data_IF_288035813381
#
_entry.id   IF_288035813381
#
_cell.length_a   1.000
_cell.length_b   1.000
_cell.length_c   1.000
_cell.angle_alpha   90.00
_cell.angle_beta   90.00
_cell.angle_gamma   90.00
#
_symmetry.space_group_name_H-M   'P 1'
#
loop_
_entity.id
_entity.type
_entity.pdbx_description
1 polymer ?
#
# COMPACT_ATOMS: atom_id res chain seq x y z
N UNK A 1 3.83 -13.21 8.32
CA UNK A 1 4.43 -14.83 8.19
C UNK A 1 4.83 -14.08 6.58
N UNK A 2 5.82 -14.86 6.25
CA UNK A 2 6.43 -14.59 4.66
C UNK A 2 6.79 -15.80 4.42
N UNK A 3 5.83 -16.38 3.26
CA UNK A 3 5.72 -17.47 2.32
C UNK A 3 6.77 -17.83 0.82
N UNK A 4 7.05 -18.59 0.54
CA UNK A 4 7.31 -18.72 -1.00
C UNK A 4 6.58 -20.12 -1.68
N UNK A 5 6.60 -20.01 -2.75
CA UNK A 5 5.74 -21.18 -3.73
C UNK A 5 7.07 -21.98 -4.21
N UNK A 6 6.93 -22.99 -4.47
CA UNK A 6 7.98 -24.44 -5.06
C UNK A 6 8.81 -23.96 -6.38
N UNK A 7 9.40 -24.20 -6.92
CA UNK A 7 10.37 -23.23 -8.05
C UNK A 7 10.58 -22.44 -8.10
N UNK A 8 9.87 -20.97 -7.30
CA UNK A 8 10.75 -20.08 -7.18
C UNK A 8 11.44 -20.06 -6.12
N UNK A 9 12.83 -19.80 -6.53
CA UNK A 9 14.11 -19.41 -6.42
C UNK A 9 14.63 -18.22 -5.93
N UNK A 10 13.81 -17.24 -6.54
CA UNK A 10 13.99 -15.76 -6.36
C UNK A 10 13.07 -15.14 -4.88
N UNK A 11 12.16 -15.64 -4.86
CA UNK A 11 11.64 -15.53 -3.86
C UNK A 11 12.20 -16.72 -2.50
N UNK A 12 12.56 -17.32 -3.08
CA UNK A 12 13.05 -18.24 -1.34
C UNK A 12 14.44 -17.91 -1.04
N UNK A 13 15.74 -16.86 -2.48
CA UNK A 13 16.47 -16.49 -1.81
C UNK A 13 16.10 -15.47 -0.75
N UNK A 14 15.66 -14.65 -1.35
CA UNK A 14 14.80 -12.56 -1.39
C UNK A 14 14.30 -13.69 0.39
N UNK A 15 13.13 -14.46 1.02
CA UNK A 15 13.21 -14.50 2.45
C UNK A 15 13.85 -15.20 3.39
N UNK A 16 14.54 -15.55 2.59
CA UNK A 16 16.05 -16.65 3.48
C UNK A 16 16.72 -15.79 3.45
N UNK A 17 17.26 -14.39 2.83
CA UNK A 17 17.98 -13.35 3.59
C UNK A 17 17.08 -12.63 4.36
N UNK A 18 16.10 -12.55 4.07
CA UNK A 18 14.90 -11.50 5.55
C UNK A 18 15.19 -12.42 6.69
N UNK A 19 14.93 -13.69 6.65
CA UNK A 19 14.82 -14.71 7.74
C UNK A 19 16.16 -14.42 8.67
N UNK A 20 17.27 -14.55 8.03
CA UNK A 20 18.86 -14.56 8.52
C UNK A 20 19.37 -13.40 9.17
N UNK A 21 18.54 -11.93 8.46
CA UNK A 21 18.98 -10.97 8.93
C UNK A 21 17.83 -10.30 10.17
N UNK A 22 16.61 -10.55 10.55
CA UNK A 22 15.49 -10.58 11.21
C UNK A 22 15.40 -11.28 12.29
N UNK A 23 15.96 -12.60 11.91
CA UNK A 23 16.53 -13.40 13.44
C UNK A 23 17.72 -13.02 14.02
N UNK A 24 18.63 -12.08 13.40
CA UNK A 24 20.06 -11.76 14.22
C UNK A 24 19.42 -10.64 15.18
N UNK A 25 18.14 -9.71 14.56
CA UNK A 25 17.71 -8.23 15.53
C UNK A 25 16.30 -9.34 16.16
N UNK A 26 16.05 -10.32 16.15
CA UNK A 26 14.57 -10.13 16.54
C UNK A 26 14.59 -11.51 17.68
N UNK A 27 16.20 -12.43 17.53
CA UNK A 27 16.15 -13.46 18.16
C UNK A 27 14.92 -14.60 18.05
N UNK A 28 14.16 -15.09 19.67
CA UNK A 28 13.72 -16.38 19.18
C UNK A 28 12.02 -16.10 19.06
N UNK A 29 11.71 -14.76 18.89
CA UNK A 29 10.18 -14.27 17.79
C UNK A 29 10.33 -14.85 16.60
N UNK A 30 11.76 -15.28 15.75
CA UNK A 30 11.41 -15.76 13.94
C UNK A 30 11.76 -16.92 14.24
N UNK A 31 11.11 -17.76 13.74
CA UNK A 31 10.71 -19.12 13.66
C UNK A 31 11.10 -19.49 12.00
N UNK A 32 11.81 -19.98 11.19
CA UNK A 32 11.75 -20.70 9.91
C UNK A 32 10.91 -21.75 9.78
N UNK A 33 9.91 -21.87 8.71
CA UNK A 33 8.80 -22.57 8.49
C UNK A 33 9.39 -23.74 7.28
N UNK A 34 10.24 -24.26 7.09
CA UNK A 34 10.77 -25.29 5.95
C UNK A 34 9.97 -26.25 5.21
N UNK A 35 9.05 -26.14 5.69
CA UNK A 35 7.60 -26.94 4.59
C UNK A 35 6.40 -26.17 4.89
N UNK A 36 5.30 -26.33 3.89
CA UNK A 36 3.88 -26.34 3.29
C UNK A 36 3.00 -27.10 4.76
N UNK A 37 3.99 -27.92 4.99
CA UNK A 37 3.21 -28.50 6.93
C UNK A 37 3.55 -27.73 7.80
N UNK A 38 4.70 -26.96 8.11
CA UNK A 38 5.08 -25.80 9.02
C UNK A 38 4.01 -24.29 9.14
N UNK A 39 4.37 -24.05 7.68
CA UNK A 39 2.89 -23.49 7.56
C UNK A 39 1.67 -23.55 7.89
N UNK A 40 0.99 -24.38 7.50
CA UNK A 40 -0.31 -25.15 7.63
C UNK A 40 -0.46 -25.60 9.53
N UNK A 41 0.66 -26.03 9.82
CA UNK A 41 0.66 -25.75 11.73
C UNK A 41 0.82 -24.53 12.17
N UNK A 42 1.15 -23.52 11.85
CA UNK A 42 0.72 -21.96 12.16
C UNK A 42 -0.35 -21.54 11.91
N UNK A 43 -1.23 -21.82 10.47
CA UNK A 43 -2.69 -21.41 10.32
C UNK A 43 -3.09 -22.72 9.50
N UNK A 44 -3.54 -23.37 10.41
CA UNK A 44 -4.79 -24.26 10.40
C UNK A 44 -5.96 -24.28 9.30
N UNK A 45 -6.47 -23.22 8.97
CA UNK A 45 -7.06 -22.83 8.57
C UNK A 45 -6.92 -22.67 6.75
N UNK A 46 -5.54 -22.70 6.26
CA UNK A 46 -5.57 -22.34 5.24
C UNK A 46 -5.58 -24.19 4.66
N UNK A 47 -5.64 -23.63 3.61
CA UNK A 47 -6.42 -25.04 2.50
C UNK A 47 -5.59 -26.26 2.28
N UNK A 48 -5.80 -27.38 2.37
CA UNK A 48 -4.90 -28.92 2.06
C UNK A 48 -4.30 -28.43 0.57
N UNK A 49 -4.38 -27.84 -0.13
CA UNK A 49 -4.14 -27.57 -1.55
C UNK A 49 -2.94 -26.27 -1.34
N UNK A 50 -2.64 -25.75 -0.30
CA UNK A 50 -1.62 -24.77 -0.28
C UNK A 50 -0.58 -24.69 -1.04
N UNK A 51 -0.31 -24.45 -1.79
CA UNK A 51 0.84 -23.98 -3.08
C UNK A 51 1.78 -23.36 -2.44
N UNK A 52 2.73 -23.85 -1.34
CA UNK A 52 4.01 -22.89 -0.48
C UNK A 52 4.81 -24.26 -0.44
N UNK A 53 6.46 -23.46 -0.61
CA UNK A 53 7.30 -24.89 -0.12
C UNK A 53 7.97 -24.35 0.60
N UNK A 54 7.88 -23.34 1.60
CA UNK A 54 7.86 -22.79 3.10
C UNK A 54 8.18 -21.22 3.45
N UNK A 55 8.53 -20.64 4.35
CA UNK A 55 8.54 -19.60 4.68
C UNK A 55 9.37 -19.51 6.19
N UNK A 56 8.89 -17.78 6.74
CA UNK A 56 9.90 -18.04 8.05
C UNK A 56 8.27 -16.57 8.55
N UNK A 57 8.07 -17.08 10.33
CA UNK A 57 7.25 -15.66 10.75
C UNK A 57 7.96 -15.04 11.74
N UNK A 58 7.70 -13.88 11.72
CA UNK A 58 8.08 -13.33 12.83
C UNK A 58 7.16 -12.86 13.94
N UNK A 59 7.07 -13.64 15.26
CA UNK A 59 5.82 -12.98 16.08
C UNK A 59 5.93 -12.25 16.54
N UNK A 60 7.08 -10.93 16.48
CA UNK A 60 7.47 -9.74 17.32
C UNK A 60 6.64 -8.55 15.83
N UNK A 61 6.45 -9.23 14.68
CA UNK A 61 5.83 -8.23 13.85
C UNK A 61 4.35 -8.75 13.64
N UNK A 62 3.80 -7.46 12.86
CA UNK A 62 2.26 -7.28 12.98
C UNK A 62 1.50 -6.65 11.73
N UNK A 63 0.28 -6.07 12.25
CA UNK A 63 -0.31 -4.95 10.89
C UNK A 63 -0.82 -3.71 11.66
N UNK A 64 -0.51 -2.69 11.42
CA UNK A 64 -1.33 -1.42 11.89
C UNK A 64 -2.32 -1.41 11.24
N UNK A 65 -3.36 -0.46 12.23
CA UNK A 65 -4.85 -0.05 11.73
C UNK A 65 -4.13 1.52 11.24
N UNK A 66 -3.62 2.06 9.99
CA UNK A 66 -3.02 3.42 9.83
C UNK A 66 -3.79 4.18 9.96
N UNK A 67 -5.53 3.86 9.94
CA UNK A 67 -6.50 5.24 9.72
C UNK A 67 -6.75 5.32 10.91
N UNK A 68 -6.58 4.53 11.77
CA UNK A 68 -6.49 5.11 13.61
C UNK A 68 -5.45 5.73 14.22
N UNK A 69 -3.97 4.71 13.55
CA UNK A 69 -2.68 5.89 14.13
C UNK A 69 -2.60 7.30 13.32
N UNK A 70 -3.48 8.08 12.40
CA UNK A 70 -3.73 9.12 11.66
C UNK A 70 -4.69 9.86 12.24
N UNK A 71 -5.62 9.14 12.53
CA UNK A 71 -6.98 9.90 13.48
C UNK A 71 -6.27 10.47 14.66
N UNK A 72 -5.60 9.28 15.53
CA UNK A 72 -5.06 9.46 17.07
C UNK A 72 -3.80 10.64 16.55
N UNK A 73 -3.05 10.81 15.59
CA UNK A 73 -2.00 12.17 15.47
C UNK A 73 -2.90 13.39 15.46
N UNK A 74 -3.61 12.81 14.30
CA UNK A 74 -4.82 14.41 14.44
C UNK A 74 -4.69 14.79 16.19
N UNK A 75 -5.75 14.39 16.16
CA UNK A 75 -6.08 14.29 17.87
C UNK A 75 -5.42 14.65 18.46
N UNK A 76 -3.79 14.67 18.52
CA UNK A 76 -2.97 15.28 19.84
C UNK A 76 -2.50 16.38 19.47
N UNK A 77 -2.52 16.58 17.91
CA UNK A 77 -2.29 18.21 17.44
C UNK A 77 -3.36 19.17 17.42
N UNK A 78 -4.66 18.55 17.55
CA UNK A 78 -5.59 19.44 18.13
C UNK A 78 -5.56 20.04 19.41
N UNK A 79 -5.35 18.77 20.05
CA UNK A 79 -5.23 19.19 21.53
C UNK A 79 -3.89 20.25 21.59
N UNK A 80 -2.91 20.35 21.05
CA UNK A 80 -1.96 21.62 21.35
C UNK A 80 -2.26 22.99 20.40
N UNK A 81 -3.43 22.79 19.66
CA UNK A 81 -3.62 23.74 19.58
C UNK A 81 -2.78 24.70 18.34
N UNK A 82 -1.54 24.55 17.58
CA UNK A 82 -0.56 24.93 17.47
C UNK A 82 -0.59 24.69 15.61
N UNK A 83 -1.60 23.68 15.28
CA UNK A 83 -1.81 23.53 14.07
C UNK A 83 -3.17 23.69 13.10
N UNK A 84 -3.25 24.68 11.99
CA UNK A 84 -4.58 24.97 11.73
C UNK A 84 -4.62 23.98 10.49
N UNK A 85 -5.50 23.11 10.46
CA UNK A 85 -6.13 22.41 9.46
C UNK A 85 -7.19 22.73 8.12
N UNK A 86 -6.61 22.77 7.33
CA UNK A 86 -7.45 23.22 6.14
C UNK A 86 -8.12 22.33 5.26
N UNK A 87 -9.00 22.07 5.02
CA UNK A 87 -9.24 21.55 3.81
C UNK A 87 -9.63 21.65 2.08
N UNK A 88 -8.78 22.13 1.16
CA UNK A 88 -8.56 22.10 -0.39
C UNK A 88 -8.20 21.19 -0.92
N UNK A 89 -8.19 21.22 -2.08
CA UNK A 89 -7.16 20.74 -3.58
C UNK A 89 -6.16 21.49 -4.11
N UNK A 90 -5.01 21.23 -3.83
CA UNK A 90 -3.52 21.58 -4.09
C UNK A 90 -3.97 21.66 -6.10
N UNK A 91 -3.67 22.62 -6.89
CA UNK A 91 -3.81 22.67 -8.05
C UNK A 91 -2.20 22.83 -8.57
N UNK A 92 -1.53 23.79 -8.39
CA UNK A 92 -0.39 23.76 -8.20
C UNK A 92 0.84 24.93 -7.04
N UNK A 93 1.65 24.90 -7.28
CA UNK A 93 2.46 25.59 -6.61
C UNK A 93 2.99 27.14 -6.48
N UNK A 94 2.80 27.71 -5.99
CA UNK A 94 2.97 28.83 -6.10
C UNK A 94 4.46 29.30 -5.93
N UNK A 95 5.18 30.20 -7.48
CA UNK A 95 6.81 29.78 -7.89
C UNK A 95 6.90 31.18 -7.46
N UNK A 96 8.08 32.05 -6.77
CA UNK A 96 8.37 33.29 -6.92
C UNK A 96 8.95 33.93 -8.17
N UNK A 97 8.43 34.87 -8.75
CA UNK A 97 9.20 35.35 -10.20
C UNK A 97 10.46 35.33 -10.13
N UNK A 98 11.09 34.47 -11.21
CA UNK A 98 12.73 34.47 -11.77
C UNK A 98 12.80 35.39 -12.41
N UNK A 99 13.99 36.34 -11.69
CA UNK A 99 14.68 37.02 -12.04
C UNK A 99 15.37 37.17 -13.21
N UNK A 100 15.91 35.37 -13.45
CA UNK A 100 16.69 34.95 -14.33
C UNK A 100 16.37 33.45 -14.76
N UNK A 101 16.43 32.84 -16.11
CA UNK A 101 15.84 31.96 -16.65
C UNK A 101 16.91 30.59 -16.17
N UNK A 102 17.97 30.84 -15.53
CA UNK A 102 18.63 30.21 -14.92
C UNK A 102 18.74 29.80 -13.37
N UNK A 103 17.90 30.84 -12.48
CA UNK A 103 17.62 30.30 -11.35
C UNK A 103 17.00 29.62 -10.42
N UNK A 104 17.40 28.53 -9.32
CA UNK A 104 16.28 27.85 -8.77
C UNK A 104 14.74 28.50 -8.26
N UNK A 105 14.11 28.36 -8.53
CA UNK A 105 12.37 29.02 -8.50
C UNK A 105 12.25 28.90 -7.01
N UNK A 106 12.06 29.52 -6.56
CA UNK A 106 11.57 29.76 -4.79
C UNK A 106 10.44 29.23 -4.69
N UNK A 107 9.59 28.37 -3.91
CA UNK A 107 8.36 27.73 -3.77
C UNK A 107 7.76 28.86 -3.03
N UNK A 108 6.93 30.00 -2.52
CA UNK A 108 6.25 30.44 -1.79
C UNK A 108 5.22 30.48 -1.14
N UNK A 109 4.51 29.01 -1.94
CA UNK A 109 2.81 29.17 -1.33
C UNK A 109 2.20 27.71 -2.07
N UNK A 110 1.01 27.46 -2.51
CA UNK A 110 0.26 26.62 -2.80
C UNK A 110 -1.15 27.58 -3.35
N UNK A 111 -1.12 27.20 -4.52
CA UNK A 111 -3.09 27.73 -5.39
C UNK A 111 -3.41 26.58 -5.05
N UNK A 112 -4.90 26.64 -4.90
CA UNK A 112 -6.33 25.16 -4.72
C UNK A 112 -6.20 25.82 -6.02
N UNK A 113 -7.76 24.89 -6.17
CA UNK A 113 -8.67 24.55 -7.48
C UNK A 113 -9.58 25.56 -7.45
N UNK A 114 -9.68 26.43 -5.87
CA UNK A 114 -10.94 27.54 -6.34
C UNK A 114 -10.42 28.45 -6.29
N UNK A 115 -8.95 28.87 -6.99
CA UNK A 115 -8.04 30.06 -6.47
C UNK A 115 -7.96 30.38 -5.72
N UNK A 116 -8.14 30.17 -4.38
CA UNK A 116 -7.79 30.31 -3.29
C UNK A 116 -5.84 30.39 -2.93
N UNK A 117 -5.31 31.61 -2.60
CA UNK A 117 -3.83 31.50 -2.49
C UNK A 117 -3.35 31.37 -1.03
N UNK A 118 -2.50 30.27 -0.69
CA UNK A 118 -1.67 30.15 0.68
C UNK A 118 -0.50 30.26 0.39
N UNK A 119 0.12 31.08 1.13
CA UNK A 119 1.71 31.60 1.09
C UNK A 119 2.16 31.08 2.91
N UNK A 120 3.53 30.69 2.38
CA UNK A 120 4.48 29.97 3.87
C UNK A 120 5.73 29.81 3.06
N UNK A 121 6.76 30.44 4.28
CA UNK A 121 8.01 30.99 4.59
C UNK A 121 8.54 28.99 3.92
N UNK A 122 7.97 28.42 4.54
CA UNK A 122 8.34 26.82 3.77
C UNK A 122 7.21 26.01 3.68
N UNK A 123 6.99 25.44 1.99
CA UNK A 123 6.59 24.50 1.56
C UNK A 123 7.02 22.92 1.88
N UNK A 124 6.04 22.15 2.62
CA UNK A 124 6.06 20.75 2.62
C UNK A 124 5.54 20.09 1.92
N UNK A 125 6.02 19.26 0.36
CA UNK A 125 5.01 17.83 0.07
C UNK A 125 4.93 16.99 0.68
N UNK A 126 4.23 16.77 0.92
CA UNK A 126 3.83 15.38 1.84
C UNK A 126 2.44 14.65 0.99
N UNK A 127 2.30 15.07 -0.39
CA UNK A 127 1.07 14.37 -1.03
C UNK A 127 1.39 13.25 -2.04
N UNK A 128 2.11 12.20 -1.31
CA UNK A 128 2.11 10.82 -1.82
C UNK A 128 1.88 10.90 -2.99
N UNK A 129 1.29 9.79 -3.55
CA UNK A 129 1.18 9.07 -4.65
C UNK A 129 0.55 10.49 -5.57
N UNK A 130 0.28 11.73 -5.49
CA UNK A 130 -0.04 12.65 -5.98
C UNK A 130 0.93 14.17 -6.60
N UNK A 131 1.82 13.62 -5.85
CA UNK A 131 3.12 14.66 -6.22
C UNK A 131 3.60 14.79 -7.30
N UNK A 132 3.57 13.60 -8.23
CA UNK A 132 3.91 13.82 -9.49
C UNK A 132 2.98 14.80 -10.51
N UNK A 133 1.87 15.24 -9.73
CA UNK A 133 1.09 16.34 -10.11
C UNK A 133 1.91 17.81 -10.03
N UNK A 134 2.54 18.23 -8.71
CA UNK A 134 2.87 19.00 -8.55
C UNK A 134 4.56 19.33 -8.56
N UNK A 135 5.08 18.25 -8.92
CA UNK A 135 6.61 18.51 -9.07
C UNK A 135 6.83 17.42 -10.41
N UNK A 136 7.78 17.67 -11.32
CA UNK A 136 8.32 16.53 -12.44
C UNK A 136 9.08 15.23 -11.32
N UNK A 137 8.72 14.54 -11.24
CA UNK A 137 9.41 13.14 -10.71
C UNK A 137 9.61 11.95 -12.16
N UNK A 138 9.79 12.58 -12.93
CA UNK A 138 9.98 11.96 -14.32
C UNK A 138 11.15 11.24 -14.21
N UNK A 139 11.37 9.90 -14.19
CA UNK A 139 12.60 8.92 -13.82
C UNK A 139 13.00 8.84 -12.16
N UNK A 140 12.40 9.23 -11.60
CA UNK A 140 12.55 9.45 -10.11
C UNK A 140 11.46 9.06 -9.24
N UNK A 141 10.32 9.08 -9.86
CA UNK A 141 9.45 8.10 -9.02
C UNK A 141 8.16 8.09 -9.68
N UNK A 142 7.03 7.07 -9.84
CA UNK A 142 6.03 6.97 -10.13
C UNK A 142 4.95 6.52 -9.56
N UNK A 143 3.70 6.71 -9.88
CA UNK A 143 2.46 6.66 -8.84
C UNK A 143 1.73 4.93 -9.52
N UNK A 144 1.77 3.90 -8.50
CA UNK A 144 0.90 2.78 -9.03
C UNK A 144 0.34 2.33 -7.91
N UNK A 145 -0.85 1.86 -8.48
CA UNK A 145 -2.34 1.38 -7.82
C UNK A 145 -2.00 0.11 -7.57
N UNK A 146 -2.21 -0.47 -6.10
CA UNK A 146 -2.18 -1.76 -5.93
C UNK A 146 -3.82 -2.54 -5.30
N UNK A 147 -4.09 -3.13 -5.82
CA UNK A 147 -5.47 -4.03 -5.71
C UNK A 147 -5.70 -4.42 -4.45
N UNK A 148 -6.96 -3.94 -4.16
CA UNK A 148 -7.10 -4.65 -2.61
C UNK A 148 -8.96 -4.88 -2.87
N UNK A 149 -9.33 -5.64 -2.03
CA UNK A 149 -10.69 -6.41 -2.06
C UNK A 149 -10.83 -6.62 -0.22
N UNK A 150 -11.71 -6.53 0.00
CA UNK A 150 -12.50 -6.84 1.38
C UNK A 150 -14.10 -7.97 1.43
N UNK A 151 -14.16 -8.56 1.76
CA UNK A 151 -15.20 -9.40 2.32
C UNK A 151 -15.98 -9.50 3.54
N UNK A 152 -16.95 -9.60 3.42
CA UNK A 152 -17.79 -9.92 4.70
C UNK A 152 -17.89 -11.50 5.27
N UNK A 153 -17.61 -11.08 6.82
CA UNK A 153 -17.37 -12.73 7.08
C UNK A 153 -18.54 -12.77 8.72
N UNK A 154 -18.96 -13.95 8.93
CA UNK A 154 -19.85 -14.27 10.25
C UNK A 154 -19.18 -14.30 11.09
N UNK A 155 -19.35 -13.26 12.41
CA UNK A 155 -18.67 -13.39 13.81
C UNK A 155 -17.98 -14.91 13.92
N UNK A 156 -18.45 -15.76 13.69
CA UNK A 156 -17.87 -17.04 14.05
C UNK A 156 -16.24 -17.15 13.04
N UNK A 157 -16.78 -16.74 11.92
CA UNK A 157 -15.21 -16.69 11.35
C UNK A 157 -14.29 -15.86 11.60
N UNK A 158 -14.61 -14.52 11.70
CA UNK A 158 -14.15 -13.76 12.69
C UNK A 158 -13.10 -14.32 13.83
N UNK A 159 -13.75 -14.60 14.72
CA UNK A 159 -13.08 -15.62 16.04
C UNK A 159 -12.52 -16.44 15.51
N UNK A 160 -12.51 -17.33 14.47
CA UNK A 160 -11.57 -18.06 13.74
C UNK A 160 -10.44 -17.60 13.48
N UNK A 161 -10.92 -16.43 12.40
CA UNK A 161 -9.48 -15.60 11.98
C UNK A 161 -8.68 -14.62 12.32
N UNK A 162 -9.33 -14.26 14.06
CA UNK A 162 -8.38 -12.93 14.00
C UNK A 162 -7.58 -12.87 14.63
N UNK A 163 -6.76 -14.32 15.20
CA UNK A 163 -5.32 -14.27 15.55
C UNK A 163 -4.53 -15.22 14.53
N UNK A 164 -4.85 -15.14 13.32
CA UNK A 164 -3.80 -15.55 12.18
C UNK A 164 -2.70 -14.89 11.90
N UNK A 165 -1.59 -14.94 11.38
CA UNK A 165 -1.07 -13.77 11.40
C UNK A 165 -1.48 -13.23 9.99
N UNK A 166 -0.59 -12.18 9.72
CA UNK A 166 -0.66 -11.51 8.50
C UNK A 166 0.43 -12.35 7.54
N UNK A 167 -0.33 -13.03 6.49
CA UNK A 167 0.59 -13.65 5.18
C UNK A 167 1.24 -13.03 4.10
N UNK A 168 2.00 -12.84 3.59
CA UNK A 168 2.69 -12.25 2.58
C UNK A 168 3.41 -13.68 1.86
N UNK A 169 2.89 -14.00 0.33
CA UNK A 169 3.36 -15.07 -0.83
C UNK A 169 4.19 -13.61 -1.60
N UNK A 170 4.93 -14.19 -1.74
CA UNK A 170 6.49 -13.28 -1.82
C UNK A 170 6.55 -13.49 -3.83
N UNK A 171 5.98 -15.08 -3.94
CA UNK A 171 5.97 -15.08 -5.14
C UNK A 171 4.68 -14.59 -6.06
N UNK A 172 3.86 -14.17 -5.49
CA UNK A 172 2.89 -13.28 -6.25
C UNK A 172 2.33 -11.94 -5.93
N UNK A 173 2.88 -11.89 -4.76
CA UNK A 173 2.94 -10.13 -3.63
C UNK A 173 0.83 -10.05 -3.41
N UNK A 174 0.43 -11.87 -3.22
CA UNK A 174 -1.20 -11.43 -2.57
C UNK A 174 -0.32 -11.31 -0.84
N UNK A 175 -1.12 -10.55 0.27
CA UNK A 175 -1.64 -10.58 1.48
C UNK A 175 -2.71 -10.95 2.07
N UNK A 176 -2.62 -11.33 3.19
CA UNK A 176 -3.84 -11.66 3.83
C UNK A 176 -3.56 -10.92 5.00
N UNK A 177 -4.88 -10.05 5.81
CA UNK A 177 -4.49 -9.65 6.96
C UNK A 177 -5.32 -10.17 8.02
N UNK A 178 -5.48 -10.73 9.13
CA UNK A 178 -6.28 -10.76 10.05
C UNK A 178 -7.56 -10.20 10.02
N UNK A 179 -8.67 -10.54 10.10
CA UNK A 179 -9.71 -9.73 9.67
C UNK A 179 -10.28 -8.94 10.96
N UNK A 180 -11.02 -7.78 10.42
CA UNK A 180 -11.70 -6.69 11.98
C UNK A 180 -12.98 -6.22 11.59
N UNK A 181 -13.73 -6.37 12.38
CA UNK A 181 -15.09 -5.80 12.14
C UNK A 181 -15.93 -6.16 11.04
N UNK A 182 -15.57 -7.84 10.81
CA UNK A 182 -16.52 -8.49 10.46
C UNK A 182 -16.09 -8.65 8.65
N UNK A 183 -14.79 -7.65 8.44
CA UNK A 183 -14.19 -7.45 7.04
C UNK A 183 -12.73 -8.48 7.27
N UNK A 184 -12.79 -8.86 6.26
CA UNK A 184 -11.57 -10.22 5.76
C UNK A 184 -11.00 -9.35 4.42
N UNK A 185 -9.98 -8.80 4.76
CA UNK A 185 -8.77 -8.14 3.44
C UNK A 185 -7.66 -9.64 2.84
N UNK A 186 -7.72 -9.13 1.28
CA UNK A 186 -7.18 -9.57 0.73
C UNK A 186 -5.99 -8.40 -0.06
N UNK A 187 -5.24 -8.45 -1.06
CA UNK A 187 -4.73 -7.54 -1.12
C UNK A 187 -3.13 -8.06 -1.80
N UNK A 188 -3.08 -7.53 -3.09
CA UNK A 188 -2.15 -7.65 -3.72
C UNK A 188 -0.47 -6.25 -3.65
N UNK A 189 0.35 -6.83 -3.43
CA UNK A 189 1.57 -5.73 -3.59
C UNK A 189 2.10 -6.75 -5.07
N UNK A 190 2.54 -5.60 -6.08
CA UNK A 190 3.03 -6.38 -7.73
C UNK A 190 3.54 -5.01 -8.29
N UNK A 191 4.06 -4.83 -9.54
CA UNK A 191 4.15 -3.64 -10.00
C UNK A 191 3.18 -2.48 -10.08
N UNK A 192 1.96 -2.72 -10.13
CA UNK A 192 0.68 -1.88 -9.63
C UNK A 192 0.34 -1.42 -11.31
N UNK A 193 -0.81 -0.81 -11.17
CA UNK A 193 -1.55 -0.22 -12.07
C UNK A 193 -1.66 1.31 -12.84
N UNK A 194 -1.00 1.67 -13.36
CA UNK A 194 -0.75 2.86 -13.84
C UNK A 194 -1.95 3.82 -14.58
N UNK A 195 -2.23 5.43 -14.02
CA UNK A 195 -3.23 5.64 -14.35
C UNK A 195 -2.55 7.19 -15.31
N UNK A 196 -2.16 7.00 -16.06
CA UNK A 196 -1.53 8.17 -16.96
C UNK A 196 -2.75 9.46 -17.25
N UNK A 197 -2.24 10.54 -16.47
CA UNK A 197 -2.91 11.89 -17.03
C UNK A 197 -1.64 12.67 -18.09
N UNK A 198 -2.41 13.39 -18.33
CA UNK A 198 -1.87 14.79 -18.90
C UNK A 198 -1.49 16.18 -17.84
N UNK A 199 -0.38 16.33 -17.60
CA UNK A 199 -0.78 17.55 -16.41
C UNK A 199 0.14 18.58 -16.91
N UNK A 200 0.25 20.19 -16.92
CA UNK A 200 1.34 20.98 -17.21
C UNK A 200 2.52 20.30 -16.27
N UNK A 201 3.09 20.86 -17.19
CA UNK A 201 5.49 20.57 -16.27
C UNK A 201 5.32 22.06 -15.46
N UNK A 202 5.65 21.86 -13.90
CA UNK A 202 5.43 23.34 -13.17
C UNK A 202 6.01 23.81 -13.46
N UNK A 203 5.97 25.13 -14.03
CA UNK A 203 6.85 26.31 -14.20
C UNK A 203 7.10 26.21 -15.49
N UNK A 204 6.20 25.18 -16.58
CA UNK A 204 6.45 24.99 -17.98
C UNK A 204 5.03 25.91 -18.84
N UNK A 205 5.90 26.70 -19.72
CA UNK A 205 5.04 27.30 -20.72
C UNK A 205 3.31 26.97 -21.42
N UNK A 206 2.90 26.30 -20.93
CA UNK A 206 1.49 25.09 -21.35
C UNK A 206 1.82 23.83 -22.05
N UNK A 207 3.28 23.89 -21.84
CA UNK A 207 3.88 22.52 -22.20
C UNK A 207 3.46 21.42 -21.10
N UNK A 208 2.91 19.84 -21.50
CA UNK A 208 2.23 19.26 -20.77
C UNK A 208 3.08 17.69 -20.62
N UNK A 209 2.59 16.95 -19.51
CA UNK A 209 3.89 15.80 -19.34
C UNK A 209 3.06 14.77 -18.98
N UNK A 210 2.88 13.82 -19.27
CA UNK A 210 2.10 12.53 -18.77
C UNK A 210 3.37 12.01 -17.11
N UNK A 211 1.71 11.53 -16.38
CA UNK A 211 2.01 11.32 -15.20
C UNK A 211 0.85 10.43 -14.57
N UNK A 212 1.57 9.01 -14.16
CA UNK A 212 0.65 8.29 -13.56
C UNK A 212 0.12 9.08 -11.75
N UNK A 213 -1.47 8.98 -11.89
CA UNK A 213 -2.09 9.82 -10.84
C UNK A 213 -2.93 8.80 -10.31
N UNK A 214 -2.92 8.89 -8.94
CA UNK A 214 -4.11 8.57 -8.28
C UNK A 214 -5.64 9.24 -8.80
N UNK A 215 -6.70 7.92 -9.05
CA UNK A 215 -7.82 8.36 -8.75
C UNK A 215 -8.90 7.19 -8.08
N UNK A 216 -9.64 8.23 -7.20
CA UNK A 216 -10.70 7.49 -6.20
C UNK A 216 -12.21 6.96 -7.10
N UNK A 217 -12.18 5.57 -6.48
CA UNK A 217 -13.31 5.18 -7.06
C UNK A 217 -13.00 4.01 -8.24
N UNK A 218 -11.83 3.73 -9.05
CA UNK A 218 -11.53 3.34 -9.80
C UNK A 218 -11.36 1.79 -9.41
N UNK A 219 -12.50 0.90 -10.35
CA UNK A 219 -12.63 -0.58 -9.70
C UNK A 219 -11.61 -0.92 -9.68
N UNK A 220 -11.13 -1.83 -8.90
CA UNK A 220 -10.03 -3.20 -9.42
C UNK A 220 -10.03 -3.86 -9.99
N UNK A 221 -9.31 -3.78 -11.71
CA UNK A 221 -9.10 -4.42 -12.89
C UNK A 221 -9.61 -6.10 -12.81
N UNK A 222 -10.03 -6.36 -13.71
CA UNK A 222 -10.62 -7.92 -13.74
C UNK A 222 -9.48 -9.02 -13.81
N UNK A 223 -8.06 -8.88 -14.13
CA UNK A 223 -7.06 -9.29 -14.08
C UNK A 223 -6.44 -9.60 -12.26
N UNK A 224 -7.06 -8.32 -11.46
CA UNK A 224 -6.27 -8.23 -10.01
C UNK A 224 -7.30 -8.70 -9.19
N UNK A 225 -8.70 -9.34 -9.34
CA UNK A 225 -9.70 -10.22 -9.07
C UNK A 225 -9.57 -11.52 -9.59
N UNK A 226 -9.54 -11.66 -10.13
CA UNK A 226 -9.02 -13.18 -10.72
C UNK A 226 -7.86 -13.65 -9.73
N UNK A 227 -6.60 -12.81 -9.85
CA UNK A 227 -5.70 -13.09 -8.68
C UNK A 227 -5.96 -13.32 -7.26
N UNK A 228 -6.86 -12.77 -6.94
CA UNK A 228 -7.39 -12.91 -5.26
C UNK A 228 -8.10 -14.21 -5.13
N UNK A 229 -9.08 -14.33 -6.29
CA UNK A 229 -9.69 -15.69 -6.58
C UNK A 229 -9.10 -16.71 -6.58
N UNK A 230 -7.96 -16.75 -7.07
CA UNK A 230 -6.97 -17.81 -7.43
C UNK A 230 -6.09 -18.01 -6.13
N UNK A 231 -5.63 -17.12 -5.39
CA UNK A 231 -5.37 -17.04 -4.12
C UNK A 231 -5.95 -17.29 -2.60
N UNK A 232 -7.02 -17.21 -3.20
CA UNK A 232 -8.25 -17.23 -1.82
C UNK A 232 -8.54 -19.27 -1.96
N UNK A 233 -8.53 -19.71 -3.36
CA UNK A 233 -8.73 -21.00 -3.57
C UNK A 233 -7.24 -21.87 -2.80
N UNK A 234 -6.43 -21.70 -2.80
CA UNK A 234 -5.34 -22.24 -2.27
C UNK A 234 -4.83 -21.91 -0.71
N UNK A 235 -5.62 -20.44 -0.44
CA UNK A 235 -5.02 -20.19 1.28
C UNK A 235 -6.38 -20.13 1.90
N UNK A 236 -8.14 -19.37 1.42
CA UNK A 236 -8.82 -19.88 2.22
C UNK A 236 -9.84 -20.25 1.48
N UNK A 237 -10.29 -21.90 0.83
CA UNK A 237 -10.89 -22.19 -0.17
C UNK A 237 -12.18 -21.74 0.15
N UNK A 238 -12.59 -21.73 1.30
CA UNK A 238 -13.84 -21.56 1.70
C UNK A 238 -14.63 -20.03 1.43
N UNK A 239 -13.62 -19.16 1.20
CA UNK A 239 -13.51 -17.52 1.19
C UNK A 239 -13.94 -17.53 -0.58
N UNK A 240 -13.29 -18.69 -0.90
CA UNK A 240 -12.86 -18.16 -2.67
C UNK A 240 -14.11 -17.74 -3.80
N UNK A 241 -15.17 -18.09 -3.64
CA UNK A 241 -16.31 -17.72 -4.14
C UNK A 241 -17.03 -16.82 -3.79
N UNK A 242 -16.68 -16.09 -2.38
CA UNK A 242 -17.76 -15.27 -1.57
C UNK A 242 -17.79 -13.96 -1.97
N UNK A 243 -17.96 -13.37 -2.42
CA UNK A 243 -18.57 -11.77 -2.91
C UNK A 243 -17.78 -10.55 -1.97
N UNK A 244 -16.98 -10.46 -2.51
CA UNK A 244 -15.96 -8.60 -2.83
C UNK A 244 -17.27 -7.58 -2.34
N UNK A 245 -17.37 -7.30 -1.19
CA UNK A 245 -18.51 -6.20 -0.97
C UNK A 245 -17.66 -4.78 -0.81
N UNK A 246 -16.24 -4.56 -1.18
CA UNK A 246 -15.52 -3.31 -1.43
C UNK A 246 -13.99 -3.48 -2.15
N UNK A 247 -14.16 -3.19 -3.46
CA UNK A 247 -12.80 -3.23 -3.99
C UNK A 247 -12.34 -1.82 -4.21
N UNK A 248 -11.32 -1.70 -4.30
CA UNK A 248 -10.36 -0.52 -4.28
C UNK A 248 -8.73 -0.71 -5.01
N UNK A 249 -8.75 0.18 -5.57
CA UNK A 249 -6.90 0.49 -6.06
C UNK A 249 -6.56 1.39 -4.88
N UNK A 250 -5.40 0.90 -4.13
CA UNK A 250 -4.50 2.24 -3.18
C UNK A 250 -2.97 2.42 -4.12
N UNK A 251 -3.21 3.50 -4.09
CA UNK A 251 -1.73 4.11 -4.69
C UNK A 251 -0.49 4.76 -3.98
N UNK A 252 0.56 3.97 -4.79
CA UNK A 252 1.67 4.02 -3.71
C UNK A 252 2.42 5.37 -4.66
N UNK A 253 3.57 5.30 -4.49
CA UNK A 253 4.87 6.12 -4.72
C UNK A 253 6.13 4.97 -4.72
N UNK A 254 6.19 4.51 -6.23
CA UNK A 254 7.57 3.78 -6.29
C UNK A 254 8.70 4.27 -6.71
N UNK A 255 9.77 3.93 -6.31
CA UNK A 255 11.42 4.97 -6.63
C UNK A 255 11.81 4.14 -7.61
#
# INVERSE_FOLDING_TARGET
MLVWMPGNEKAKNYATKSYHNVKQLEGDKVELLPSAADVMRIVPEYGKELNVAGGYINWGSGWADAAAGVRFAKKLLDEQGKVVFKTGEVDRLLLADSQSATSQRRVTGVVLTDGTTLTADLVVLATGAWTGKLVDLRSRAISTGQAVAYMRISDEEQRRLENIPTVLNFANGIFIIPPRNNLLKIARHAYGYQNPKAVPIPGGNGVTMQVSLPENGVPVPLEGQEAFRTALKELLPSFAEREFVTTRVCWYTDT
#
